data_IF_369106934868
#
_entry.id   IF_369106934868
#
_cell.length_a   1.000
_cell.length_b   1.000
_cell.length_c   1.000
_cell.angle_alpha   90.00
_cell.angle_beta   90.00
_cell.angle_gamma   90.00
#
_symmetry.space_group_name_H-M   'P 1'
#
loop_
_entity.id
_entity.type
_entity.pdbx_description
1 polymer ?
#
# COMPACT_ATOMS: atom_id res chain seq x y z
N UNK A 1 -22.15 9.25 13.52
CA UNK A 1 -20.82 8.24 12.95
C UNK A 1 -20.02 8.75 13.70
N UNK A 2 -18.94 7.70 14.11
CA UNK A 2 -17.78 7.88 14.56
C UNK A 2 -16.82 7.79 13.60
N UNK A 3 -15.82 8.42 13.13
CA UNK A 3 -14.76 8.15 12.50
C UNK A 3 -14.13 7.33 12.90
N UNK A 4 -13.50 6.26 12.03
CA UNK A 4 -12.70 4.95 12.44
C UNK A 4 -11.03 5.53 13.42
N UNK A 5 -10.78 5.17 13.88
CA UNK A 5 -9.33 5.27 14.54
C UNK A 5 -8.39 5.09 14.02
N UNK A 6 -7.35 5.41 13.64
CA UNK A 6 -5.77 4.68 13.65
C UNK A 6 -5.90 3.20 13.40
N UNK A 7 -6.16 2.58 14.83
CA UNK A 7 -6.17 1.03 15.07
C UNK A 7 -6.99 0.43 14.20
N UNK A 8 -7.89 0.88 14.11
CA UNK A 8 -9.16 0.31 12.97
C UNK A 8 -9.17 -0.10 11.37
N UNK A 9 -7.71 0.48 11.29
CA UNK A 9 -7.44 0.92 9.83
C UNK A 9 -6.60 -0.03 9.29
N UNK A 10 -6.37 -0.39 8.01
CA UNK A 10 -5.32 -1.61 7.79
C UNK A 10 -4.90 -0.44 6.20
N UNK A 11 -3.52 0.00 6.23
CA UNK A 11 -3.08 0.52 4.87
C UNK A 11 -2.46 -0.43 3.90
N UNK A 12 -2.92 -0.66 2.98
CA UNK A 12 -2.52 -1.24 1.79
C UNK A 12 -1.66 -0.62 0.93
N UNK A 13 0.02 -0.60 0.49
CA UNK A 13 0.52 0.11 -0.54
C UNK A 13 0.58 -0.84 -1.66
N UNK A 14 -0.45 -0.65 -2.86
CA UNK A 14 -0.16 -1.50 -4.06
C UNK A 14 0.86 -1.04 -4.87
N UNK A 15 1.91 -1.76 -4.63
CA UNK A 15 3.62 -2.08 -5.70
C UNK A 15 3.37 -3.47 -6.24
N UNK A 16 1.86 -4.35 -6.40
CA UNK A 16 2.25 -5.35 -7.07
C UNK A 16 2.34 -5.24 -8.67
N UNK A 17 1.35 -4.24 -8.92
CA UNK A 17 1.17 -3.48 -10.91
C UNK A 17 1.01 -4.98 -11.21
N UNK A 18 0.94 -5.21 -12.51
CA UNK A 18 0.76 -6.05 -13.77
C UNK A 18 2.03 -6.79 -13.87
N UNK A 19 3.60 -6.28 -13.31
CA UNK A 19 4.78 -6.45 -14.19
C UNK A 19 4.91 -5.31 -15.28
N UNK A 20 4.04 -4.14 -15.09
CA UNK A 20 4.06 -3.26 -16.39
C UNK A 20 4.64 -2.81 -15.42
N UNK A 21 6.21 -2.57 -15.63
CA UNK A 21 7.40 -1.82 -15.66
C UNK A 21 7.97 -1.31 -16.94
N UNK A 22 8.19 0.03 -16.81
CA UNK A 22 8.80 1.10 -17.86
C UNK A 22 10.09 0.41 -18.07
N UNK A 23 10.21 -0.64 -18.59
CA UNK A 23 11.89 -1.13 -18.48
C UNK A 23 12.42 -2.03 -18.10
N UNK A 24 11.45 -2.85 -17.41
CA UNK A 24 11.89 -3.33 -16.73
C UNK A 24 12.01 -3.20 -14.79
N UNK A 25 11.74 -1.79 -14.58
CA UNK A 25 11.73 -1.15 -13.17
C UNK A 25 10.52 -1.01 -12.74
N UNK A 26 10.81 -1.78 -11.49
CA UNK A 26 9.45 -1.67 -10.45
C UNK A 26 9.56 -0.45 -9.66
N UNK A 27 8.20 -0.05 -9.99
CA UNK A 27 8.01 1.64 -10.12
C UNK A 27 7.87 1.55 -8.22
N UNK A 28 7.79 0.92 -7.25
CA UNK A 28 7.42 1.03 -5.96
C UNK A 28 8.96 1.10 -5.48
N UNK A 29 10.08 0.83 -6.29
CA UNK A 29 11.15 0.74 -5.88
C UNK A 29 12.15 1.85 -6.03
N UNK A 30 11.15 2.82 -7.16
CA UNK A 30 12.22 3.39 -8.26
C UNK A 30 12.49 4.51 -6.96
N UNK A 31 13.72 5.17 -6.95
CA UNK A 31 14.32 6.54 -6.57
C UNK A 31 13.38 7.65 -6.71
N UNK A 32 13.12 8.82 -5.65
CA UNK A 32 13.01 10.28 -5.46
C UNK A 32 13.50 10.73 -4.38
N UNK A 33 14.56 11.29 -4.76
CA UNK A 33 15.17 12.20 -3.64
C UNK A 33 15.84 11.19 -2.94
N UNK A 34 16.57 10.79 -3.35
CA UNK A 34 17.41 9.45 -2.34
C UNK A 34 16.32 7.86 -1.65
N UNK A 35 15.07 7.99 -1.72
CA UNK A 35 14.47 7.35 -1.24
C UNK A 35 13.55 6.88 -1.96
N UNK A 36 13.15 5.52 -2.24
CA UNK A 36 12.03 4.52 -3.06
C UNK A 36 10.84 5.36 -2.95
N UNK A 37 10.13 5.12 -3.70
CA UNK A 37 8.81 5.72 -3.70
C UNK A 37 7.77 5.31 -2.83
N UNK A 38 7.75 3.73 -1.88
CA UNK A 38 7.51 2.63 -1.34
C UNK A 38 7.82 3.59 0.06
N UNK A 39 8.94 3.88 0.30
CA UNK A 39 9.29 4.48 1.35
C UNK A 39 8.72 5.59 1.80
N UNK A 40 8.54 6.93 0.84
CA UNK A 40 8.01 7.85 0.86
C UNK A 40 6.26 7.76 1.35
N UNK A 41 5.68 6.58 0.69
CA UNK A 41 4.33 6.45 0.85
C UNK A 41 4.61 6.05 2.08
N UNK A 42 4.90 4.78 2.60
CA UNK A 42 5.14 4.62 4.10
C UNK A 42 5.56 5.53 5.45
N UNK A 43 6.37 6.00 5.36
CA UNK A 43 6.56 7.21 6.09
C UNK A 43 5.44 8.37 6.22
N UNK A 44 4.74 8.50 5.20
CA UNK A 44 3.33 9.46 5.46
C UNK A 44 2.21 8.65 5.99
N UNK A 45 1.97 7.36 5.33
CA UNK A 45 0.96 6.62 6.15
C UNK A 45 1.06 6.11 7.19
N UNK A 46 2.42 5.96 7.41
CA UNK A 46 2.72 4.93 9.22
C UNK A 46 1.59 5.11 10.32
N UNK A 47 1.58 6.95 10.56
CA UNK A 47 1.42 7.20 11.51
C UNK A 47 -0.67 7.91 11.35
N UNK A 48 -0.70 7.56 9.97
CA UNK A 48 -2.35 7.37 10.14
C UNK A 48 -3.29 6.53 10.19
N UNK A 49 -2.22 4.93 10.54
CA UNK A 49 -3.11 3.80 10.51
C UNK A 49 -2.43 2.58 10.85
N UNK A 50 -3.22 1.76 11.90
CA UNK A 50 -2.54 1.06 12.87
C UNK A 50 -1.41 -0.12 12.30
N UNK A 51 -2.37 -0.66 10.96
CA UNK A 51 -1.48 -1.43 10.51
C UNK A 51 -0.84 -1.38 8.93
N UNK A 52 -0.09 -1.96 8.84
CA UNK A 52 0.19 -1.65 7.18
C UNK A 52 0.92 -3.08 6.63
N UNK A 53 0.00 -3.14 5.00
CA UNK A 53 0.53 -4.36 4.19
C UNK A 53 0.85 -3.78 2.65
N UNK A 54 2.17 -4.57 2.39
CA UNK A 54 2.55 -3.81 0.85
C UNK A 54 2.31 -5.16 0.25
N UNK A 55 1.34 -4.79 -0.62
CA UNK A 55 1.28 -5.68 -2.27
C UNK A 55 1.74 -6.08 -3.24
N UNK A 56 3.05 -6.49 -3.36
CA UNK A 56 4.02 -7.28 -4.40
C UNK A 56 4.03 -7.92 -4.84
N UNK A 57 4.45 -8.25 -6.09
CA UNK A 57 4.33 -9.81 -6.89
C UNK A 57 6.42 -10.31 -7.49
N UNK A 58 7.04 -8.75 -6.99
CA UNK A 58 8.11 -9.45 -7.19
C UNK A 58 8.72 -8.72 -6.05
N UNK A 59 10.09 -8.85 -6.04
CA UNK A 59 11.17 -8.31 -4.97
C UNK A 59 10.86 -8.40 -3.49
N UNK A 60 9.98 -9.58 -3.10
CA UNK A 60 9.53 -9.60 -2.06
C UNK A 60 10.41 -9.68 -0.66
N UNK A 61 11.56 -9.81 -0.88
CA UNK A 61 12.80 -9.67 0.16
C UNK A 61 12.97 -7.95 0.22
N UNK A 62 13.09 -7.50 -0.72
CA UNK A 62 13.55 -5.83 -0.48
C UNK A 62 12.18 -4.99 -0.17
N UNK A 63 10.79 -5.11 -0.27
CA UNK A 63 9.76 -4.85 -0.02
C UNK A 63 9.42 -5.34 1.56
N UNK A 64 9.91 -6.52 1.99
CA UNK A 64 9.42 -6.93 3.38
C UNK A 64 10.98 -6.28 4.26
N UNK A 65 11.94 -6.19 3.68
CA UNK A 65 12.68 -5.33 4.56
C UNK A 65 12.36 -3.89 5.46
N UNK A 66 11.16 -3.28 4.42
CA UNK A 66 10.63 -2.24 5.09
C UNK A 66 10.16 -2.47 6.60
N UNK A 67 9.89 -3.58 6.40
CA UNK A 67 9.68 -3.66 8.08
C UNK A 67 8.34 -4.07 7.99
N UNK A 68 7.28 -4.24 6.96
CA UNK A 68 5.74 -4.57 6.63
C UNK A 68 5.42 -5.98 5.97
N UNK A 69 4.24 -6.84 6.27
CA UNK A 69 3.84 -7.90 5.47
C UNK A 69 3.93 -7.47 4.05
N UNK A 70 4.10 -8.27 3.10
CA UNK A 70 4.27 -8.30 1.79
C UNK A 70 3.24 -9.29 1.22
N UNK A 71 2.39 -9.15 0.83
CA UNK A 71 1.41 -10.21 -0.05
C UNK A 71 1.44 -9.93 -1.39
N UNK A 72 1.32 -11.35 -1.76
CA UNK A 72 1.27 -10.93 -3.45
C UNK A 72 -0.46 -11.30 -3.94
N UNK A 73 -0.71 -11.27 -5.41
CA UNK A 73 -1.81 -11.32 -5.62
C UNK A 73 -2.36 -12.40 -5.97
N UNK A 74 -3.17 -12.81 -5.35
CA UNK A 74 -4.10 -14.43 -5.26
C UNK A 74 -4.80 -14.71 -6.78
N UNK A 75 -4.91 -13.85 -6.94
CA UNK A 75 -6.12 -13.84 -8.84
C UNK A 75 -5.09 -14.02 -9.42
N UNK A 76 -4.45 -14.73 -10.55
CA UNK A 76 -4.01 -15.02 -11.83
C UNK A 76 -4.82 -14.49 -12.78
N UNK A 77 -3.54 -14.23 -13.74
CA UNK A 77 -4.24 -13.37 -15.06
C UNK A 77 -4.67 -11.79 -15.36
N UNK A 78 -4.20 -11.26 -14.22
CA UNK A 78 -3.87 -9.72 -14.26
C UNK A 78 -5.07 -8.76 -14.13
N UNK A 79 -5.53 -9.08 -13.09
CA UNK A 79 -6.81 -8.19 -13.10
C UNK A 79 -6.38 -6.61 -12.37
N UNK A 80 -4.96 -6.41 -12.49
CA UNK A 80 -5.03 -4.63 -12.30
C UNK A 80 -4.63 -4.64 -10.52
N UNK A 81 -4.95 -3.23 -10.71
CA UNK A 81 -4.97 -3.03 -8.91
C UNK A 81 -6.44 -4.12 -8.20
N UNK A 82 -6.85 -4.34 -8.76
CA UNK A 82 -8.08 -5.18 -8.01
C UNK A 82 -7.48 -6.44 -7.56
N UNK A 83 -6.65 -7.44 -7.99
CA UNK A 83 -6.06 -8.25 -7.84
C UNK A 83 -5.25 -8.15 -6.45
N UNK A 84 -4.38 -6.72 -6.13
CA UNK A 84 -4.03 -6.51 -5.12
C UNK A 84 -4.98 -5.99 -4.13
N UNK A 85 -5.51 -5.14 -4.06
CA UNK A 85 -7.04 -4.82 -3.25
C UNK A 85 -7.60 -6.21 -2.39
N UNK A 86 -7.95 -7.54 -3.69
CA UNK A 86 -8.08 -8.78 -3.34
C UNK A 86 -7.28 -9.53 -2.22
N UNK A 87 -6.10 -9.39 -2.77
CA UNK A 87 -5.24 -10.29 -1.62
C UNK A 87 -4.76 -9.30 -0.47
N UNK A 88 -5.02 -7.91 -0.28
CA UNK A 88 -5.06 -7.29 0.96
C UNK A 88 -6.18 -7.63 1.53
N UNK A 89 -7.10 -7.37 0.73
CA UNK A 89 -8.53 -7.33 1.98
C UNK A 89 -8.45 -8.80 2.80
N UNK A 90 -8.26 -10.14 1.94
CA UNK A 90 -7.75 -11.73 2.47
C UNK A 90 -6.98 -11.35 3.78
N UNK A 91 -5.92 -10.18 3.49
CA UNK A 91 -4.85 -10.35 4.71
C UNK A 91 -5.37 -9.06 6.01
N UNK A 92 -6.55 -8.90 5.73
CA UNK A 92 -7.26 -7.60 6.64
C UNK A 92 -7.84 -7.90 7.78
N UNK A 93 -7.22 -7.57 8.87
CA UNK A 93 -8.39 -8.45 10.21
C UNK A 93 -8.36 -6.89 10.84
N UNK A 94 -8.52 -6.00 10.16
CA UNK A 94 -9.09 -4.70 10.86
C UNK A 94 -10.53 -3.68 10.37
N UNK A 95 -11.55 -3.72 10.58
CA UNK A 95 -12.90 -3.17 10.20
C UNK A 95 -12.79 -2.42 8.22
N UNK A 96 -12.18 -1.49 8.57
CA UNK A 96 -11.45 -0.63 7.49
C UNK A 96 -10.32 -0.67 6.74
N UNK A 97 -10.00 -0.92 5.63
CA UNK A 97 -8.63 -1.15 4.93
C UNK A 97 -8.70 0.43 3.80
N UNK A 98 -7.53 0.63 3.89
CA UNK A 98 -7.11 1.76 2.50
C UNK A 98 -5.90 1.17 2.06
N UNK A 99 -6.64 1.61 0.45
CA UNK A 99 -5.47 1.20 -0.65
C UNK A 99 -5.03 2.75 -1.14
N UNK A 100 -3.33 2.48 -0.89
CA UNK A 100 -2.93 3.45 -1.94
C UNK A 100 -1.99 2.75 -3.00
N UNK A 101 -1.75 3.37 -4.03
CA UNK A 101 -0.71 2.89 -5.43
C UNK A 101 0.65 3.70 -4.86
N UNK A 102 1.67 2.86 -5.30
CA UNK A 102 3.27 3.12 -4.83
C UNK A 102 3.49 4.76 -5.72
N UNK A 103 2.74 5.58 -6.54
CA UNK A 103 3.00 5.83 -7.32
C UNK A 103 2.49 7.21 -6.78
N UNK A 104 2.45 7.53 -5.89
CA UNK A 104 1.65 9.07 -5.30
C UNK A 104 2.71 8.98 -3.46
N UNK A 105 3.58 9.44 -4.09
CA UNK A 105 4.49 9.30 -2.58
C UNK A 105 4.74 10.49 -1.58
N UNK A 106 3.66 11.45 -1.96
CA UNK A 106 3.37 12.78 -1.50
C UNK A 106 1.91 12.73 -0.85
N UNK A 107 1.63 11.82 -0.05
CA UNK A 107 0.35 11.76 0.61
C UNK A 107 0.34 12.61 1.40
N UNK A 108 -0.84 13.65 1.74
CA UNK A 108 -1.43 14.12 2.85
C UNK A 108 -0.99 13.93 3.96
N UNK A 109 -0.49 14.64 5.10
CA UNK A 109 -0.40 13.72 6.18
C UNK A 109 -1.86 13.56 6.91
N UNK A 110 -2.96 13.96 6.59
CA UNK A 110 -4.35 13.67 6.79
C UNK A 110 -4.90 13.29 6.25
N UNK A 111 -4.77 12.38 5.28
CA UNK A 111 -5.37 11.72 4.12
C UNK A 111 -6.29 10.74 4.87
N UNK A 112 -5.92 10.19 6.31
CA UNK A 112 -7.20 8.92 6.58
C UNK A 112 -8.02 10.15 7.50
N UNK A 113 -7.81 11.48 8.51
CA UNK A 113 -8.76 12.07 8.78
C UNK A 113 -9.75 12.58 7.76
N UNK A 114 -9.32 12.93 6.38
CA UNK A 114 -10.04 13.33 5.72
C UNK A 114 -10.85 12.48 4.90
N UNK A 115 -10.49 11.26 4.52
CA UNK A 115 -11.51 10.30 4.20
C UNK A 115 -12.10 9.39 4.93
N UNK A 116 -11.74 9.80 6.63
CA UNK A 116 -12.84 9.21 7.64
C UNK A 116 -14.02 10.58 7.76
N UNK A 117 -13.88 11.22 7.49
CA UNK A 117 -15.09 12.51 7.64
C UNK A 117 -16.34 12.16 6.40
N UNK A 118 -15.98 12.11 5.42
CA UNK A 118 -16.73 11.48 4.24
C UNK A 118 -17.68 9.99 4.74
N UNK A 119 -17.17 9.59 6.08
CA UNK A 119 -18.09 7.90 6.12
C UNK A 119 -19.58 8.62 6.49
#
# INVERSE_FOLDING_TARGET
MIPPTPERITGLVLAGGLGRRMGGVDKGLSLLDGETMVEHILRRLTPQVGRLIINANQNHDTYAGFGHPVVGDRIEGHAGPLAGLEAGLAACTTPYLLAVPCDSPFLPADLVSRLAATL
#
